data_IF_804459988129
#
_entry.id   IF_804459988129
#
_cell.length_a   1.000
_cell.length_b   1.000
_cell.length_c   1.000
_cell.angle_alpha   90.00
_cell.angle_beta   90.00
_cell.angle_gamma   90.00
#
_symmetry.space_group_name_H-M   'P 1'
#
loop_
_entity.id
_entity.type
_entity.pdbx_description
1 polymer ?
#
# COMPACT_ATOMS: atom_id res chain seq x y z
N UNK A 1 -1.85 7.41 21.19
CA UNK A 1 -2.13 6.20 20.66
C UNK A 1 -1.19 5.20 21.70
N UNK A 2 -1.72 4.28 22.44
CA UNK A 2 -1.56 3.64 23.09
C UNK A 2 -0.52 2.57 22.34
N UNK A 3 0.53 1.56 23.31
CA UNK A 3 1.69 0.88 22.79
C UNK A 3 1.09 -0.37 22.05
N UNK A 4 0.05 -0.43 22.25
CA UNK A 4 -0.78 -2.10 21.58
C UNK A 4 -1.28 -1.69 20.31
N UNK A 5 -2.02 -0.59 20.38
CA UNK A 5 -2.57 -0.06 19.05
C UNK A 5 -1.25 0.61 18.09
N UNK A 6 -0.31 0.93 18.32
CA UNK A 6 1.16 1.78 17.85
C UNK A 6 1.56 0.16 17.19
N UNK A 7 1.78 -0.77 17.84
CA UNK A 7 2.49 -2.12 17.53
C UNK A 7 1.75 -2.27 16.26
N UNK A 8 0.38 -2.41 16.12
CA UNK A 8 -0.75 -2.97 15.46
C UNK A 8 -0.31 -2.62 13.70
N UNK A 9 -0.55 -0.81 14.39
CA UNK A 9 -0.54 -0.15 13.05
C UNK A 9 0.70 -0.40 12.83
N UNK A 10 1.95 -0.22 13.37
CA UNK A 10 3.47 -0.50 12.89
C UNK A 10 3.39 -1.61 11.78
N UNK A 11 3.09 -2.63 12.33
CA UNK A 11 2.66 -4.48 11.93
C UNK A 11 1.65 -4.23 10.43
N UNK A 12 0.51 -3.36 10.37
CA UNK A 12 -0.07 -3.02 9.56
C UNK A 12 0.87 -2.57 8.33
N UNK A 13 1.78 -1.28 8.90
CA UNK A 13 2.02 -0.40 7.34
C UNK A 13 3.27 -1.48 6.86
N UNK A 14 4.17 -2.35 7.66
CA UNK A 14 4.98 -2.99 6.97
C UNK A 14 4.06 -4.03 6.15
N UNK A 15 2.93 -5.06 6.30
CA UNK A 15 2.37 -5.76 5.92
C UNK A 15 1.91 -5.03 4.39
N UNK A 16 1.02 -3.69 4.79
CA UNK A 16 0.86 -3.05 3.39
C UNK A 16 2.15 -2.29 2.37
N UNK A 17 2.98 -1.93 3.04
CA UNK A 17 4.04 -2.17 1.79
C UNK A 17 4.49 -2.95 1.29
N UNK A 18 4.95 -4.47 1.84
CA UNK A 18 5.12 -5.99 1.18
C UNK A 18 3.96 -5.91 0.00
N UNK A 19 2.92 -5.92 0.23
CA UNK A 19 1.56 -6.06 -0.46
C UNK A 19 1.37 -4.94 -1.52
N UNK A 20 2.11 -3.88 -1.09
CA UNK A 20 1.96 -3.58 -2.65
C UNK A 20 3.41 -3.74 -3.42
N UNK A 21 4.22 -3.97 -3.22
CA UNK A 21 5.51 -4.61 -3.68
C UNK A 21 5.18 -6.08 -4.62
N UNK A 22 4.57 -6.49 -3.82
CA UNK A 22 3.80 -8.06 -4.63
C UNK A 22 2.96 -7.76 -5.78
N UNK A 23 2.46 -6.53 -5.28
CA UNK A 23 0.98 -6.38 -6.18
C UNK A 23 1.75 -5.73 -7.90
N UNK A 24 3.08 -5.08 -7.88
CA UNK A 24 3.76 -4.38 -8.81
C UNK A 24 4.31 -5.46 -9.52
N UNK A 25 4.35 -6.83 -9.30
CA UNK A 25 5.07 -7.66 -9.49
C UNK A 25 4.20 -8.46 -10.47
N UNK A 26 2.49 -8.41 -9.59
CA UNK A 26 1.35 -9.10 -9.88
C UNK A 26 1.35 -8.48 -11.58
N UNK A 27 1.25 -6.98 -11.50
CA UNK A 27 0.82 -6.22 -12.68
C UNK A 27 1.64 -6.25 -13.76
N UNK A 28 3.19 -6.49 -13.54
CA UNK A 28 3.78 -7.18 -14.47
C UNK A 28 3.76 -8.13 -15.37
N UNK A 29 3.58 -8.99 -15.02
CA UNK A 29 3.38 -10.51 -15.14
C UNK A 29 1.78 -10.20 -15.94
N UNK A 30 0.77 -9.88 -15.47
CA UNK A 30 -0.25 -10.44 -15.94
C UNK A 30 -0.62 -9.35 -17.23
N UNK A 31 0.34 -8.04 -16.97
CA UNK A 31 0.79 -6.94 -18.25
C UNK A 31 1.03 -7.30 -19.25
N UNK A 32 2.15 -8.28 -18.90
CA UNK A 32 2.93 -9.41 -20.10
C UNK A 32 2.62 -10.37 -20.72
N UNK A 33 1.53 -10.77 -20.19
CA UNK A 33 0.63 -11.97 -20.16
C UNK A 33 -0.40 -11.01 -21.78
N UNK A 34 -0.99 -10.39 -20.83
CA UNK A 34 -1.98 -9.74 -22.01
C UNK A 34 -1.98 -9.02 -23.09
N UNK A 35 0.14 -8.61 -23.34
CA UNK A 35 0.31 -8.37 -24.32
C UNK A 35 0.39 -9.27 -25.68
N UNK A 36 0.96 -10.62 -24.56
CA UNK A 36 1.42 -12.05 -25.55
C UNK A 36 0.73 -12.36 -26.19
N UNK A 37 -0.96 -12.32 -25.20
CA UNK A 37 -1.97 -13.07 -25.78
C UNK A 37 -2.97 -11.99 -26.70
N UNK A 38 -2.78 -10.92 -26.82
CA UNK A 38 -3.85 -9.75 -27.12
C UNK A 38 -4.86 -9.78 -26.47
N UNK A 39 -4.80 -9.98 -25.00
CA UNK A 39 -5.91 -10.03 -24.64
C UNK A 39 -6.14 -8.65 -24.23
N UNK A 40 -7.33 -7.56 -23.19
CA UNK A 40 -7.50 -6.29 -23.18
C UNK A 40 -7.25 -6.38 -21.26
N UNK A 41 -6.69 -4.88 -21.27
CA UNK A 41 -6.10 -4.79 -19.90
C UNK A 41 -6.81 -3.99 -18.99
N UNK A 42 -8.06 -4.80 -18.88
CA UNK A 42 -8.98 -3.99 -17.71
C UNK A 42 -8.59 -4.22 -16.73
N UNK A 43 -8.01 -5.84 -16.39
CA UNK A 43 -7.90 -6.88 -14.77
C UNK A 43 -6.19 -5.74 -14.71
N UNK A 44 -5.89 -5.32 -15.72
CA UNK A 44 -4.25 -4.60 -14.97
C UNK A 44 -4.43 -3.41 -14.47
N UNK A 45 -5.64 -2.25 -15.35
CA UNK A 45 -5.71 -1.15 -15.00
C UNK A 45 -6.64 -1.34 -13.88
N UNK A 46 -7.70 -1.90 -13.38
CA UNK A 46 -8.42 -3.12 -12.18
C UNK A 46 -7.52 -2.54 -10.96
N UNK A 47 -6.64 -3.48 -10.86
CA UNK A 47 -5.21 -3.50 -10.00
C UNK A 47 -4.29 -2.20 -9.90
N UNK A 48 -4.14 -1.57 -10.93
CA UNK A 48 -3.15 -0.29 -10.86
C UNK A 48 -4.25 0.71 -9.95
N UNK A 49 -5.34 0.49 -10.33
CA UNK A 49 -6.76 1.36 -9.62
C UNK A 49 -6.43 1.24 -7.97
N UNK A 50 -6.61 -0.37 -7.71
CA UNK A 50 -6.39 -1.10 -6.26
C UNK A 50 -4.88 -0.67 -5.44
N UNK A 51 -3.95 -0.49 -6.17
CA UNK A 51 -2.61 -0.07 -6.26
C UNK A 51 -2.49 0.97 -5.47
N UNK A 52 -3.14 2.20 -6.26
CA UNK A 52 -3.24 3.65 -6.03
C UNK A 52 -3.74 3.60 -4.36
N UNK A 53 -4.91 3.13 -4.43
CA UNK A 53 -5.64 3.19 -2.94
C UNK A 53 -5.09 2.57 -2.24
N UNK A 54 -4.20 1.95 -2.42
CA UNK A 54 -2.99 1.14 -1.27
C UNK A 54 -2.33 1.67 -0.83
N UNK A 55 -1.89 2.60 -1.78
CA UNK A 55 -0.76 3.76 -1.41
C UNK A 55 -0.99 4.86 -0.71
N UNK A 56 -2.41 5.32 -0.97
CA UNK A 56 -2.92 6.38 0.11
C UNK A 56 -3.33 6.03 1.27
N UNK A 57 -3.66 5.01 1.18
CA UNK A 57 -4.02 4.12 2.83
C UNK A 57 -2.80 4.31 3.27
N UNK A 58 -1.51 3.24 2.80
CA UNK A 58 -0.30 3.72 3.41
C UNK A 58 -0.20 4.89 3.81
N UNK A 59 0.12 5.98 2.89
CA UNK A 59 0.84 7.16 3.45
C UNK A 59 -0.46 7.63 4.37
N UNK A 60 -1.72 7.69 4.68
CA UNK A 60 -2.48 8.07 5.36
C UNK A 60 -2.04 7.13 7.10
N UNK A 61 -1.81 5.77 6.83
CA UNK A 61 -1.10 5.54 8.46
C UNK A 61 0.29 5.93 8.71
N UNK A 62 1.31 6.23 8.09
CA UNK A 62 2.25 6.98 8.21
C UNK A 62 2.50 8.16 8.55
N UNK A 63 1.06 9.11 8.10
CA UNK A 63 1.00 10.93 8.64
C UNK A 63 0.03 10.70 10.14
N UNK A 64 -0.40 8.66 10.52
CA UNK A 64 -1.12 9.08 11.60
C UNK A 64 0.30 9.20 12.70
N UNK A 65 1.39 8.06 12.44
CA UNK A 65 2.75 8.63 13.60
C UNK A 65 3.16 9.06 13.46
N UNK A 66 3.47 10.20 12.66
CA UNK A 66 4.29 11.23 12.46
C UNK A 66 3.42 12.62 13.25
N UNK A 67 1.96 12.22 13.28
CA UNK A 67 1.00 13.35 13.90
C UNK A 67 1.03 13.07 15.67
N UNK A 68 1.79 11.83 15.78
CA UNK A 68 1.31 10.98 17.39
C UNK A 68 2.84 11.93 17.51
N UNK A 69 4.05 11.63 17.04
CA UNK A 69 5.12 12.26 17.40
C UNK A 69 4.85 12.95 17.54
N UNK A 70 4.64 14.48 16.70
CA UNK A 70 4.63 16.18 17.21
C UNK A 70 4.00 16.18 18.07
N UNK A 71 2.95 15.93 18.32
CA UNK A 71 2.18 15.70 19.60
C UNK A 71 3.23 15.45 21.13
N UNK A 72 3.96 14.49 21.07
CA UNK A 72 4.89 13.92 21.70
C UNK A 72 5.90 14.89 21.81
N UNK A 73 6.63 15.31 20.84
CA UNK A 73 7.47 16.71 20.84
C UNK A 73 6.94 17.76 21.18
N UNK A 74 6.13 18.59 21.40
CA UNK A 74 5.56 19.26 21.46
C UNK A 74 5.30 19.42 23.60
N UNK A 75 5.36 18.34 24.48
CA UNK A 75 5.54 18.56 25.54
C UNK A 75 6.87 18.31 25.90
#
# INVERSE_FOLDING_TARGET
>A
MNDFSRERVNESVKRLAKAINLNECVIEEIGCACRIEGWNDDVVRQIKEAQTLLGQSLATLVNWFDDEDAEEGDK
#
